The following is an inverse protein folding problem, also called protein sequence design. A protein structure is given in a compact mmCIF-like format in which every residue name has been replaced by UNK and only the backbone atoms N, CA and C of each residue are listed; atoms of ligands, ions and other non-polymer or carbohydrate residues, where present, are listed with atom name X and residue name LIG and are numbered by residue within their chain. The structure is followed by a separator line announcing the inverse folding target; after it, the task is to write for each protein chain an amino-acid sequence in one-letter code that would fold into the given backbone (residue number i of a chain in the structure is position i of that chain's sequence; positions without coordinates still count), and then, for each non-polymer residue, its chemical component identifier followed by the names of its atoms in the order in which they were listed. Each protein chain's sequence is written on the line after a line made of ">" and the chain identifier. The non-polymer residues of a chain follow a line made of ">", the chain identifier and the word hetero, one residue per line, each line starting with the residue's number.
data_IF_956085229277
#
_entry.id   IF_956085229277
#
_cell.length_a   1.000
_cell.length_b   1.000
_cell.length_c   1.000
_cell.angle_alpha   90.00
_cell.angle_beta   90.00
_cell.angle_gamma   90.00
#
_symmetry.space_group_name_H-M   'P 1'
#
loop_
_entity.id
_entity.type
_entity.pdbx_description
1 polymer ?
#
# COMPACT_ATOMS: atom_id res chain seq x y z
N UNK A 1 47.90 25.89 14.48
CA UNK A 1 47.77 24.39 14.76
C UNK A 1 47.38 24.56 16.42
N UNK A 2 45.85 24.24 16.41
CA UNK A 2 45.60 24.02 17.91
C UNK A 2 44.33 23.67 17.27
N UNK A 3 43.85 22.22 17.16
CA UNK A 3 42.48 21.49 17.36
C UNK A 3 42.65 20.42 16.81
N UNK A 4 42.99 19.03 18.21
CA UNK A 4 42.76 18.05 17.86
C UNK A 4 42.37 17.67 19.49
N UNK A 5 42.54 18.43 20.41
CA UNK A 5 42.83 18.01 22.16
C UNK A 5 41.11 18.18 22.56
N UNK A 6 40.15 19.12 22.43
CA UNK A 6 39.08 19.38 23.15
C UNK A 6 37.63 18.41 22.42
N UNK A 7 38.30 17.65 21.59
CA UNK A 7 37.22 16.61 21.05
C UNK A 7 37.08 14.96 22.12
N UNK A 8 37.88 14.85 23.16
CA UNK A 8 37.88 13.75 23.77
C UNK A 8 36.80 13.87 25.53
N UNK A 9 36.85 14.76 26.14
CA UNK A 9 36.31 14.96 27.16
C UNK A 9 34.81 15.21 27.37
N UNK A 10 33.80 14.80 26.61
CA UNK A 10 32.47 14.32 26.30
C UNK A 10 32.00 13.49 26.60
N UNK A 11 32.45 12.15 27.31
CA UNK A 11 31.92 10.74 27.67
C UNK A 11 30.40 10.97 29.04
N UNK A 12 29.81 11.62 28.66
CA UNK A 12 28.20 12.05 29.05
C UNK A 12 27.53 10.80 28.92
N UNK A 13 27.45 9.65 29.67
CA UNK A 13 25.90 8.94 30.14
C UNK A 13 25.08 8.63 29.02
N UNK A 14 25.49 8.32 27.94
CA UNK A 14 24.49 7.43 26.98
C UNK A 14 24.13 6.77 27.82
N UNK A 15 22.06 6.51 28.32
CA UNK A 15 21.40 5.46 28.82
C UNK A 15 21.33 4.22 27.92
N UNK A 16 21.29 3.17 28.49
CA UNK A 16 21.43 1.42 28.55
C UNK A 16 20.10 1.62 27.53
N UNK A 17 20.82 1.08 26.31
CA UNK A 17 20.49 1.04 24.93
C UNK A 17 19.37 -0.79 25.62
N UNK A 18 18.24 -0.83 25.95
CA UNK A 18 17.20 -2.07 26.29
C UNK A 18 18.20 -2.99 25.30
N UNK A 19 19.13 -3.91 25.59
CA UNK A 19 19.02 -5.23 25.00
C UNK A 19 18.46 -6.02 24.47
N UNK A 20 17.93 -6.23 22.98
CA UNK A 20 17.00 -6.80 22.88
C UNK A 20 16.85 -8.27 23.14
N UNK A 21 15.79 -8.00 24.08
CA UNK A 21 15.54 -9.79 25.00
C UNK A 21 16.16 -11.20 23.70
N UNK A 22 16.87 -11.35 24.14
CA UNK A 22 17.18 -12.81 23.13
C UNK A 22 15.84 -14.04 22.85
N UNK A 23 15.23 -13.54 22.28
CA UNK A 23 14.39 -14.51 21.83
C UNK A 23 14.74 -16.36 21.52
N UNK A 24 14.49 -16.84 22.65
CA UNK A 24 15.03 -18.46 22.34
C UNK A 24 14.56 -18.50 20.90
N UNK A 25 15.08 -19.18 19.92
CA UNK A 25 14.95 -19.81 18.85
C UNK A 25 14.78 -21.15 19.70
N UNK A 26 13.68 -21.70 19.82
CA UNK A 26 13.01 -22.76 19.79
C UNK A 26 13.34 -23.72 18.89
N UNK A 27 15.01 -24.79 18.52
CA UNK A 27 15.70 -25.28 18.08
C UNK A 27 15.05 -26.75 17.77
N UNK A 28 13.13 -26.61 17.29
CA UNK A 28 12.41 -27.50 16.46
C UNK A 28 13.36 -28.45 16.01
N UNK A 29 14.51 -29.09 16.11
CA UNK A 29 14.87 -30.20 15.69
C UNK A 29 13.88 -31.30 15.03
N UNK A 30 13.96 -31.02 13.66
CA UNK A 30 13.26 -31.74 13.03
C UNK A 30 13.15 -33.80 13.21
N UNK A 31 12.43 -33.86 13.87
CA UNK A 31 12.55 -35.03 14.28
C UNK A 31 13.05 -35.78 13.29
N UNK A 32 14.07 -36.76 13.07
CA UNK A 32 13.85 -37.84 12.07
C UNK A 32 12.87 -38.62 12.29
N UNK A 33 11.77 -38.76 12.18
CA UNK A 33 10.63 -39.65 12.18
C UNK A 33 10.85 -41.08 11.10
N UNK A 34 11.14 -42.15 12.30
CA UNK A 34 11.78 -43.18 12.16
C UNK A 34 11.22 -44.16 11.31
N UNK A 35 11.42 -44.23 10.05
CA UNK A 35 10.07 -45.22 8.82
C UNK A 35 10.07 -46.33 10.08
N UNK A 36 8.71 -46.65 10.38
CA UNK A 36 8.54 -47.86 10.79
C UNK A 36 8.01 -49.00 10.07
N UNK A 37 8.89 -50.06 10.57
CA UNK A 37 9.22 -51.35 9.84
C UNK A 37 7.67 -51.86 9.33
N UNK A 38 7.30 -52.30 8.14
CA UNK A 38 6.09 -53.47 8.09
C UNK A 38 5.97 -54.62 9.04
N UNK A 39 7.05 -55.02 9.78
CA UNK A 39 6.75 -55.80 10.94
C UNK A 39 6.74 -55.49 12.15
N UNK A 40 6.69 -53.80 12.52
CA UNK A 40 6.54 -53.58 13.86
C UNK A 40 6.01 -53.80 14.73
N UNK A 41 5.69 -53.58 15.97
CA UNK A 41 5.05 -53.87 17.15
C UNK A 41 3.67 -52.79 17.06
N UNK A 42 2.51 -53.34 17.10
CA UNK A 42 1.71 -51.76 17.17
C UNK A 42 1.80 -50.80 18.38
N UNK A 43 2.69 -51.23 19.49
CA UNK A 43 2.94 -49.88 20.97
C UNK A 43 4.07 -49.10 19.79
N UNK A 44 4.74 -50.02 19.18
CA UNK A 44 5.57 -48.84 18.24
C UNK A 44 5.04 -47.84 17.22
N UNK A 45 3.92 -48.39 16.61
CA UNK A 45 3.20 -47.52 15.03
C UNK A 45 2.40 -46.62 16.04
N UNK A 46 1.91 -46.74 17.60
CA UNK A 46 1.09 -46.22 18.34
C UNK A 46 2.22 -44.82 18.47
N UNK A 47 2.88 -45.35 19.14
CA UNK A 47 3.88 -44.08 19.63
C UNK A 47 4.52 -42.97 18.55
N UNK A 48 5.18 -43.89 17.12
CA UNK A 48 5.40 -42.96 16.28
C UNK A 48 4.17 -42.02 15.06
N UNK A 49 3.24 -42.69 15.84
CA UNK A 49 1.95 -42.09 15.51
C UNK A 49 1.58 -40.82 15.95
N UNK A 50 1.56 -40.95 17.87
CA UNK A 50 1.45 -39.71 18.59
C UNK A 50 2.41 -38.77 18.15
N UNK A 51 4.16 -39.31 17.79
CA UNK A 51 5.10 -38.00 18.00
C UNK A 51 4.97 -37.37 16.07
N UNK A 52 4.12 -37.73 15.58
CA UNK A 52 3.94 -37.42 14.06
C UNK A 52 2.74 -35.94 14.54
N UNK A 53 2.04 -36.59 15.27
CA UNK A 53 0.48 -35.88 15.92
C UNK A 53 1.00 -34.57 16.51
N UNK A 54 1.85 -35.02 17.54
CA UNK A 54 2.26 -33.56 18.46
C UNK A 54 2.67 -32.94 17.59
N UNK A 55 3.79 -33.68 16.44
CA UNK A 55 4.96 -32.26 15.93
C UNK A 55 3.84 -31.98 14.51
N UNK A 56 2.75 -32.14 14.10
CA UNK A 56 2.20 -31.55 12.95
C UNK A 56 1.19 -30.35 13.70
N UNK A 57 0.99 -31.35 15.35
CA UNK A 57 0.40 -29.94 16.27
C UNK A 57 1.64 -28.24 16.07
N UNK A 58 2.67 -28.45 15.82
CA UNK A 58 3.39 -27.06 16.44
C UNK A 58 3.57 -26.55 15.07
N UNK A 59 3.76 -27.15 14.29
CA UNK A 59 4.05 -26.44 12.92
C UNK A 59 3.52 -25.21 12.65
N UNK A 60 2.46 -24.56 12.64
CA UNK A 60 1.22 -23.44 12.35
C UNK A 60 2.00 -22.53 12.83
N UNK A 61 2.36 -22.54 14.62
CA UNK A 61 2.78 -21.52 15.34
C UNK A 61 4.11 -21.75 14.88
N UNK A 62 5.06 -22.37 15.07
CA UNK A 62 6.57 -21.92 14.44
C UNK A 62 6.87 -21.56 13.08
N UNK A 63 5.92 -22.08 11.80
CA UNK A 63 5.88 -21.23 10.31
C UNK A 63 5.28 -19.95 10.57
N UNK A 64 4.71 -19.27 11.75
CA UNK A 64 4.04 -17.87 11.59
C UNK A 64 5.28 -17.11 12.22
N UNK A 65 5.69 -17.69 13.30
CA UNK A 65 7.28 -16.84 13.71
C UNK A 65 8.36 -17.11 13.00
N UNK A 66 8.11 -18.10 12.02
CA UNK A 66 9.67 -17.84 11.53
C UNK A 66 9.27 -16.72 10.01
N UNK A 67 8.27 -17.07 9.39
CA UNK A 67 7.73 -16.15 8.47
C UNK A 67 7.42 -14.26 8.93
N UNK A 68 7.20 -14.37 10.16
CA UNK A 68 6.88 -13.03 11.06
C UNK A 68 8.81 -12.51 11.12
N UNK A 69 9.46 -12.96 11.57
CA UNK A 69 10.89 -12.75 11.80
C UNK A 69 11.51 -12.31 10.16
N UNK A 70 11.30 -13.55 9.28
CA UNK A 70 11.84 -12.72 8.31
C UNK A 70 11.33 -11.77 7.58
N UNK A 71 10.05 -11.34 8.05
CA UNK A 71 9.28 -10.19 7.01
C UNK A 71 10.13 -8.91 8.03
N UNK A 72 10.34 -9.30 9.40
CA UNK A 72 10.90 -7.97 10.30
C UNK A 72 12.46 -7.65 9.37
N UNK A 73 12.78 -8.55 9.37
CA UNK A 73 14.37 -8.54 8.61
C UNK A 73 14.25 -7.77 7.31
N UNK A 74 13.46 -8.36 6.22
CA UNK A 74 13.02 -7.48 5.29
C UNK A 74 12.54 -6.13 5.03
N UNK A 75 11.50 -6.21 6.48
CA UNK A 75 11.40 -4.55 6.76
C UNK A 75 12.49 -3.40 7.40
N UNK A 76 12.76 -3.97 7.56
CA UNK A 76 14.37 -3.07 8.41
C UNK A 76 15.39 -2.25 7.53
N UNK A 77 16.03 -1.80 7.73
CA UNK A 77 16.96 -0.88 7.66
C UNK A 77 18.22 -1.50 6.82
N UNK A 78 19.06 -0.75 5.39
CA UNK A 78 20.08 -1.16 4.80
C UNK A 78 20.89 -1.81 5.79
N UNK A 79 21.30 -0.94 6.77
CA UNK A 79 22.51 -1.42 7.96
C UNK A 79 22.09 -2.45 8.76
N UNK A 80 21.01 -2.88 9.41
CA UNK A 80 19.97 -3.89 10.00
C UNK A 80 20.25 -4.94 9.10
N UNK A 81 19.65 -4.82 7.66
CA UNK A 81 20.05 -6.12 7.29
C UNK A 81 21.23 -6.42 6.87
N UNK A 82 22.49 -5.66 6.73
CA UNK A 82 23.44 -6.36 6.36
C UNK A 82 23.97 -7.15 7.68
N UNK A 83 23.68 -6.57 9.03
CA UNK A 83 24.11 -7.47 10.40
C UNK A 83 23.24 -9.10 10.08
N UNK A 84 21.95 -9.15 9.79
CA UNK A 84 21.36 -9.89 10.55
C UNK A 84 20.80 -10.38 8.70
N UNK A 85 21.61 -10.44 7.85
CA UNK A 85 21.45 -11.56 6.63
C UNK A 85 21.78 -13.11 7.36
N UNK A 86 22.81 -12.92 8.08
CA UNK A 86 22.85 -14.51 8.13
C UNK A 86 21.58 -15.40 9.11
N UNK A 87 21.34 -14.67 9.97
CA UNK A 87 19.78 -14.39 10.65
C UNK A 87 18.89 -15.22 9.67
N UNK A 88 18.72 -14.14 8.63
CA UNK A 88 18.26 -14.28 7.82
C UNK A 88 17.48 -15.86 6.96
N UNK A 89 19.50 -15.68 6.11
CA UNK A 89 19.84 -16.80 5.43
C UNK A 89 18.99 -18.00 5.73
N UNK A 90 19.11 -18.69 7.20
CA UNK A 90 19.12 -19.45 8.56
C UNK A 90 17.80 -19.58 8.59
N UNK A 91 16.73 -18.88 9.01
CA UNK A 91 15.17 -18.43 9.00
C UNK A 91 15.00 -19.06 7.66
N UNK A 92 15.44 -18.77 6.17
CA UNK A 92 14.95 -19.28 5.02
C UNK A 92 14.72 -20.42 4.75
N UNK A 93 16.52 -20.91 5.33
CA UNK A 93 16.90 -22.38 5.02
C UNK A 93 16.01 -23.44 5.42
N UNK A 94 16.04 -22.58 6.93
CA UNK A 94 14.67 -23.69 7.72
C UNK A 94 13.03 -23.43 7.30
N UNK A 95 12.81 -22.73 7.10
CA UNK A 95 11.23 -22.67 6.15
C UNK A 95 11.67 -24.05 4.77
N UNK A 96 12.56 -23.53 4.20
CA UNK A 96 13.03 -24.43 2.97
C UNK A 96 12.98 -25.70 3.68
N UNK A 97 13.85 -26.37 4.90
CA UNK A 97 13.73 -27.84 4.97
C UNK A 97 11.94 -28.07 5.49
N UNK A 98 11.47 -27.46 5.56
CA UNK A 98 9.86 -27.82 6.56
C UNK A 98 9.23 -28.11 5.14
N UNK A 99 9.29 -27.09 4.18
CA UNK A 99 9.10 -27.18 2.36
C UNK A 99 9.22 -28.31 1.62
N UNK A 100 10.35 -28.68 1.82
CA UNK A 100 10.86 -30.34 0.97
C UNK A 100 11.10 -31.13 1.90
N UNK A 101 10.39 -31.74 3.02
CA UNK A 101 9.84 -32.75 3.70
C UNK A 101 9.62 -33.93 2.81
N UNK A 102 10.30 -34.72 3.18
CA UNK A 102 10.35 -36.36 2.52
C UNK A 102 8.79 -36.80 2.81
N UNK A 103 8.04 -36.54 3.50
CA UNK A 103 6.81 -36.66 4.29
C UNK A 103 5.54 -36.31 3.61
N UNK A 104 4.57 -36.87 3.25
CA UNK A 104 3.57 -36.34 2.62
C UNK A 104 2.47 -35.62 3.83
N UNK A 105 2.25 -35.99 4.28
CA UNK A 105 1.24 -35.17 5.59
C UNK A 105 2.13 -34.16 6.34
N UNK A 106 3.85 -34.30 6.49
CA UNK A 106 4.27 -33.30 7.23
C UNK A 106 4.93 -32.43 5.87
N UNK A 107 4.54 -32.28 4.72
CA UNK A 107 4.76 -31.57 3.24
C UNK A 107 3.96 -30.73 3.03
N UNK A 108 2.48 -31.15 3.77
CA UNK A 108 1.35 -30.54 3.43
C UNK A 108 0.81 -29.81 4.22
N UNK A 109 1.18 -29.94 5.91
CA UNK A 109 0.67 -29.62 6.89
C UNK A 109 1.81 -27.85 6.82
N UNK A 110 3.31 -28.23 6.46
CA UNK A 110 4.38 -27.04 6.64
C UNK A 110 3.67 -26.01 4.95
N UNK A 111 3.39 -26.55 4.24
CA UNK A 111 2.81 -26.20 2.95
C UNK A 111 1.92 -24.69 3.36
N UNK A 112 0.65 -25.50 4.14
CA UNK A 112 -0.56 -24.82 4.22
C UNK A 112 -0.38 -23.85 5.69
N UNK A 113 0.68 -24.13 7.01
CA UNK A 113 0.96 -23.47 7.97
C UNK A 113 1.50 -22.66 7.13
N UNK A 114 2.97 -21.98 5.90
CA UNK A 114 3.57 -21.20 5.56
C UNK A 114 2.65 -20.27 4.62
N UNK A 115 1.47 -20.71 4.03
CA UNK A 115 0.83 -19.89 3.70
C UNK A 115 0.41 -18.86 3.99
N UNK A 116 -0.50 -19.85 5.09
CA UNK A 116 -1.59 -18.89 6.38
C UNK A 116 -0.54 -17.83 7.05
N UNK A 117 1.06 -17.86 7.43
CA UNK A 117 1.96 -17.47 8.22
C UNK A 117 2.15 -16.29 6.77
N UNK A 118 2.18 -16.29 5.81
CA UNK A 118 2.55 -15.27 4.71
C UNK A 118 1.48 -14.56 4.65
N UNK A 119 0.25 -14.96 4.70
CA UNK A 119 -1.02 -13.56 4.57
C UNK A 119 -1.51 -13.24 5.49
N UNK A 120 -1.52 -14.02 6.69
CA UNK A 120 -1.58 -12.88 8.56
C UNK A 120 -0.68 -11.98 8.41
N UNK A 121 0.46 -12.38 8.11
CA UNK A 121 0.95 -11.15 8.53
C UNK A 121 1.70 -10.15 7.18
N UNK A 122 0.71 -9.67 6.65
CA UNK A 122 0.78 -9.03 5.10
C UNK A 122 1.04 -7.49 5.60
N UNK A 123 1.87 -6.76 5.05
CA UNK A 123 1.93 -5.00 5.89
C UNK A 123 0.60 -4.26 5.62
N UNK A 124 0.52 -3.61 6.30
CA UNK A 124 -0.93 -2.09 6.37
C UNK A 124 -0.28 -1.43 4.97
N UNK A 125 0.18 -1.66 4.17
CA UNK A 125 0.50 -0.25 3.04
C UNK A 125 -0.07 -1.42 2.17
N UNK A 126 -0.66 -0.66 1.13
CA UNK A 126 -1.71 -0.71 0.12
C UNK A 126 -0.32 -1.42 -1.00
N UNK A 127 0.75 -0.41 -1.43
CA UNK A 127 1.76 -0.74 -2.57
C UNK A 127 2.35 -1.94 -2.09
N UNK A 128 2.67 -2.22 -0.67
CA UNK A 128 3.69 -2.89 -0.14
C UNK A 128 3.05 -4.37 -0.11
N UNK A 129 1.19 -4.53 -0.16
CA UNK A 129 0.34 -5.61 -0.39
C UNK A 129 0.62 -5.94 -2.05
N UNK A 130 -0.05 -4.89 -2.76
CA UNK A 130 -0.18 -5.47 -3.99
C UNK A 130 1.36 -5.81 -4.40
N UNK A 131 2.31 -5.02 -4.38
CA UNK A 131 3.67 -5.41 -4.73
C UNK A 131 4.06 -6.86 -4.53
N UNK A 132 3.92 -7.55 -3.06
CA UNK A 132 3.77 -8.31 -2.24
C UNK A 132 3.08 -9.66 -3.30
N UNK A 133 1.53 -9.30 -3.95
CA UNK A 133 0.99 -9.97 -4.29
C UNK A 133 1.17 -10.22 -5.64
N UNK A 134 1.43 -9.13 -6.46
CA UNK A 134 1.00 -8.91 -7.98
C UNK A 134 2.49 -9.66 -8.95
N UNK A 135 3.52 -9.90 -7.92
CA UNK A 135 4.35 -10.82 -8.98
C UNK A 135 5.93 -9.79 -9.72
N UNK A 136 6.14 -8.63 -8.48
CA UNK A 136 7.63 -8.49 -8.65
C UNK A 136 8.86 -9.29 -8.25
N UNK A 137 9.86 -9.15 -8.55
CA UNK A 137 11.08 -10.04 -8.14
C UNK A 137 11.38 -10.03 -6.72
N UNK A 138 10.45 -9.26 -5.77
CA UNK A 138 10.63 -9.17 -4.07
C UNK A 138 8.72 -10.16 -3.92
N UNK A 139 7.97 -10.35 -5.29
CA UNK A 139 7.18 -11.08 -4.49
C UNK A 139 6.69 -12.33 -4.36
N UNK A 140 6.02 -12.92 -3.16
CA UNK A 140 6.03 -14.21 -2.79
C UNK A 140 5.19 -14.91 -3.29
N UNK A 141 4.33 -14.67 -4.52
CA UNK A 141 3.19 -14.87 -4.86
C UNK A 141 3.83 -16.36 -6.08
N UNK A 142 5.17 -16.45 -6.55
CA UNK A 142 6.14 -16.98 -7.26
C UNK A 142 6.36 -18.08 -5.53
N UNK A 143 6.65 -17.73 -4.97
CA UNK A 143 7.06 -18.54 -3.84
C UNK A 143 5.95 -19.66 -3.41
N UNK A 144 4.57 -19.03 -3.30
CA UNK A 144 3.43 -20.14 -3.42
C UNK A 144 3.13 -20.74 -4.45
N UNK A 145 3.64 -20.10 -5.49
CA UNK A 145 3.35 -21.61 -6.80
C UNK A 145 4.55 -22.11 -6.75
N UNK A 146 5.69 -21.59 -6.38
CA UNK A 146 6.79 -22.86 -6.23
C UNK A 146 7.12 -23.97 -5.14
N UNK A 147 5.96 -23.53 -4.01
CA UNK A 147 5.99 -24.20 -2.78
C UNK A 147 4.52 -25.50 -3.55
N UNK A 148 3.64 -25.10 -4.42
CA UNK A 148 2.38 -25.94 -4.85
C UNK A 148 1.50 -25.48 -4.28
N UNK A 149 1.46 -24.44 -3.27
CA UNK A 149 0.48 -24.31 -2.98
C UNK A 149 -0.93 -23.90 -3.44
N UNK A 150 -0.42 -22.60 -4.50
CA UNK A 150 -1.08 -21.87 -5.97
C UNK A 150 -0.63 -22.03 -6.60
N UNK A 151 -1.85 -22.59 -7.87
CA UNK A 151 -1.66 -22.76 -9.52
C UNK A 151 -2.19 -21.62 -9.95
N UNK A 152 -1.61 -21.11 -11.22
CA UNK A 152 -2.34 -20.46 -12.31
C UNK A 152 -3.26 -20.96 -12.70
N UNK A 153 -4.69 -20.42 -13.01
CA UNK A 153 -5.70 -20.85 -13.44
C UNK A 153 -6.37 -19.71 -14.51
N UNK A 154 -7.11 -20.51 -15.52
CA UNK A 154 -7.72 -19.72 -16.34
C UNK A 154 -9.00 -19.92 -16.23
N UNK A 155 -10.07 -20.55 -15.74
CA UNK A 155 -11.06 -20.64 -14.75
C UNK A 155 -11.55 -21.79 -15.92
N UNK A 156 -12.85 -22.47 -15.50
CA UNK A 156 -14.22 -22.37 -15.31
C UNK A 156 -14.31 -23.58 -14.02
N UNK A 157 -13.19 -24.65 -14.15
CA UNK A 157 -13.53 -25.84 -14.25
C UNK A 157 -13.24 -26.41 -12.81
N UNK A 158 -13.02 -25.69 -11.63
CA UNK A 158 -12.16 -26.24 -10.08
C UNK A 158 -12.86 -25.29 -9.43
N UNK A 159 -12.97 -26.28 -8.22
CA UNK A 159 -13.72 -26.41 -7.10
C UNK A 159 -13.50 -25.26 -6.43
N UNK A 160 -12.32 -24.86 -6.02
CA UNK A 160 -11.57 -23.70 -5.43
C UNK A 160 -10.38 -22.80 -5.94
N UNK A 161 -10.94 -21.66 -6.08
CA UNK A 161 -10.00 -20.59 -6.94
C UNK A 161 -9.84 -19.29 -5.52
N UNK A 162 -8.60 -18.99 -5.79
CA UNK A 162 -8.78 -17.38 -4.92
C UNK A 162 -8.25 -16.58 -6.14
N UNK A 163 -8.79 -15.10 -6.09
CA UNK A 163 -8.87 -14.02 -7.27
C UNK A 163 -7.49 -13.43 -6.41
N UNK A 164 -6.76 -13.03 -7.13
CA UNK A 164 -6.00 -11.95 -6.50
C UNK A 164 -5.15 -11.08 -7.37
N UNK A 165 -6.10 -9.76 -6.88
CA UNK A 165 -5.75 -8.20 -8.19
C UNK A 165 -5.85 -8.69 -9.25
N UNK A 166 -7.46 -9.45 -9.83
CA UNK A 166 -7.70 -9.39 -10.97
C UNK A 166 -6.83 -11.43 -11.75
N UNK A 167 -6.21 -11.71 -11.16
CA UNK A 167 -5.41 -13.13 -11.55
C UNK A 167 -6.17 -14.03 -10.79
N UNK A 168 -6.50 -15.01 -11.56
CA UNK A 168 -7.19 -16.64 -10.45
C UNK A 168 -6.06 -17.63 -10.37
N UNK A 169 -6.10 -17.81 -8.87
CA UNK A 169 -5.75 -18.84 -8.85
C UNK A 169 -6.44 -19.80 -8.10
N UNK A 170 -5.88 -21.28 -8.34
CA UNK A 170 -6.30 -22.73 -7.98
C UNK A 170 -5.70 -23.07 -6.49
N UNK A 171 -5.99 -23.55 -5.86
CA UNK A 171 -5.28 -24.14 -3.95
C UNK A 171 -5.40 -25.15 -3.79
N UNK A 172 -4.25 -26.14 -3.37
CA UNK A 172 -3.91 -27.31 -3.59
C UNK A 172 -3.67 -27.51 -2.11
N UNK A 173 -5.17 -27.40 -1.43
CA UNK A 173 -5.17 -27.41 -0.01
C UNK A 173 -6.53 -28.04 0.63
N UNK A 174 -7.80 -27.93 -0.14
CA UNK A 174 -9.27 -28.25 0.36
C UNK A 174 -9.78 -26.84 0.54
N UNK A 175 -10.98 -27.21 0.52
CA UNK A 175 -12.05 -25.86 0.93
C UNK A 175 -11.42 -25.15 1.55
N UNK A 176 -11.57 -25.53 3.00
CA UNK A 176 -11.24 -24.82 4.11
C UNK A 176 -10.27 -23.95 4.61
N UNK A 177 -9.31 -24.83 3.75
CA UNK A 177 -7.93 -23.77 4.21
C UNK A 177 -7.69 -23.05 2.79
N UNK A 178 -8.68 -23.15 1.89
CA UNK A 178 -8.79 -22.01 0.50
C UNK A 178 -9.40 -21.03 1.69
N UNK A 179 -10.58 -21.01 2.10
CA UNK A 179 -11.42 -20.14 2.59
C UNK A 179 -10.64 -19.07 3.46
N UNK A 180 -9.72 -19.53 4.56
CA UNK A 180 -9.07 -19.33 5.60
C UNK A 180 -7.80 -18.17 4.38
N UNK A 181 -7.12 -18.52 3.44
CA UNK A 181 -6.37 -17.98 2.43
C UNK A 181 -6.99 -16.51 1.63
N UNK A 182 -8.52 -16.94 1.83
CA UNK A 182 -9.55 -15.79 1.05
C UNK A 182 -9.45 -15.04 1.85
N UNK A 183 -9.84 -15.37 3.12
CA UNK A 183 -10.48 -14.09 4.16
C UNK A 183 -9.23 -13.12 4.50
N UNK A 184 -8.00 -13.93 4.86
CA UNK A 184 -7.25 -13.42 4.83
C UNK A 184 -6.41 -12.60 4.06
N UNK A 185 -6.60 -12.81 2.53
CA UNK A 185 -6.08 -11.89 1.55
C UNK A 185 -7.37 -10.78 1.62
N UNK A 186 -8.29 -11.01 2.08
CA UNK A 186 -9.51 -9.45 1.67
C UNK A 186 -9.05 -8.83 3.15
N UNK A 187 -9.03 -9.69 4.05
CA UNK A 187 -8.31 -8.80 5.65
C UNK A 187 -7.40 -7.89 5.18
N UNK A 188 -6.19 -8.48 4.69
CA UNK A 188 -4.89 -7.96 4.55
C UNK A 188 -5.12 -6.68 3.62
N UNK A 189 -6.05 -7.07 2.22
CA UNK A 189 -6.06 -5.71 1.29
C UNK A 189 -7.15 -4.57 2.11
N UNK A 190 -7.78 -5.49 3.15
CA UNK A 190 -8.82 -3.67 3.56
C UNK A 190 -8.47 -3.58 4.49
N UNK A 191 -7.31 -3.47 5.51
CA UNK A 191 -6.69 -2.99 6.39
C UNK A 191 -5.47 -2.24 5.82
N UNK A 192 -4.66 -2.42 4.53
CA UNK A 192 -3.61 -1.89 3.53
C UNK A 192 -4.79 -0.34 2.43
N UNK A 193 -5.83 -0.73 2.17
CA UNK A 193 -6.96 -0.25 1.45
C UNK A 193 -7.40 1.32 2.86
N UNK A 194 -7.81 1.17 4.17
CA UNK A 194 -7.93 1.75 5.08
C UNK A 194 -6.47 2.35 5.84
N UNK A 195 -5.44 2.25 5.78
CA UNK A 195 -3.86 2.73 6.01
C UNK A 195 -4.10 3.90 4.68
N UNK A 196 -4.01 3.41 3.94
CA UNK A 196 -3.64 4.22 2.19
C UNK A 196 -4.49 5.56 2.85
N UNK A 197 -5.95 5.14 3.03
CA UNK A 197 -6.76 6.32 2.69
C UNK A 197 -6.42 7.29 3.91
N UNK A 198 -6.06 6.62 5.17
CA UNK A 198 -5.82 7.39 6.43
C UNK A 198 -4.19 8.35 6.10
N UNK A 199 -3.56 7.47 5.48
CA UNK A 199 -2.34 8.46 5.13
C UNK A 199 -3.19 9.83 4.07
N UNK A 200 -3.45 9.43 3.14
CA UNK A 200 -3.98 10.63 2.21
C UNK A 200 -4.55 11.46 2.82
N UNK A 201 -5.46 10.87 4.06
CA UNK A 201 -6.62 12.67 4.44
C UNK A 201 -5.08 12.69 5.50
N UNK A 202 -4.33 12.66 6.44
CA UNK A 202 -3.74 13.01 7.02
C UNK A 202 -2.75 13.92 6.19
N UNK A 203 -2.06 13.60 4.84
CA UNK A 203 -1.27 14.19 4.26
C UNK A 203 -2.36 15.96 3.28
N UNK A 204 -3.22 15.17 2.95
CA UNK A 204 -4.22 16.18 2.54
C UNK A 204 -4.63 17.33 3.60
N UNK A 205 -4.72 16.77 5.00
CA UNK A 205 -4.83 18.25 6.26
C UNK A 205 -3.38 18.59 6.37
N UNK A 206 -2.49 18.13 6.28
CA UNK A 206 -1.10 18.91 6.28
C UNK A 206 -0.53 20.20 4.99
N UNK A 207 -1.20 19.18 4.09
CA UNK A 207 -1.38 20.70 2.37
C UNK A 207 -2.08 21.40 2.81
N UNK A 208 -2.98 21.35 3.57
CA UNK A 208 -4.08 22.09 3.75
C UNK A 208 -3.88 23.49 4.96
N UNK A 209 -2.91 22.93 5.96
CA UNK A 209 -3.04 23.71 7.05
C UNK A 209 -1.60 24.60 6.59
N UNK A 210 -0.93 24.36 4.87
CA UNK A 210 0.54 24.91 4.72
C UNK A 210 -0.10 26.06 3.70
N UNK A 211 -1.79 26.07 3.24
CA UNK A 211 -1.87 27.38 2.37
C UNK A 211 -2.42 29.06 3.32
N UNK A 212 -1.45 29.63 2.53
CA UNK A 212 -1.69 30.82 3.25
C UNK A 212 -2.17 31.63 2.13
N UNK A 213 -3.24 31.31 1.19
CA UNK A 213 -3.86 32.52 0.67
C UNK A 213 -5.04 31.32 0.03
N UNK A 214 -6.37 31.87 0.10
CA UNK A 214 -7.49 31.21 -1.12
C UNK A 214 -7.04 31.67 -2.32
N UNK A 215 -7.71 30.59 -2.97
CA UNK A 215 -7.92 30.37 -4.52
C UNK A 215 -8.30 31.76 -4.79
N UNK A 216 -9.33 32.57 -4.51
CA UNK A 216 -9.82 33.73 -4.71
C UNK A 216 -8.68 34.73 -4.67
N UNK A 217 -7.80 34.57 -3.87
CA UNK A 217 -6.61 35.18 -3.29
C UNK A 217 -5.43 35.33 -4.59
N UNK A 218 -5.64 34.13 -4.97
CA UNK A 218 -4.64 33.68 -5.92
C UNK A 218 -5.30 34.41 -7.10
N UNK A 219 -6.50 34.65 -7.62
CA UNK A 219 -7.24 34.82 -8.99
C UNK A 219 -6.57 36.85 -8.75
N UNK A 220 -6.65 37.00 -7.50
CA UNK A 220 -6.77 38.58 -7.58
C UNK A 220 -4.83 39.00 -7.20
N UNK A 221 -3.85 37.87 -8.32
CA UNK A 221 -2.62 38.06 -8.48
C UNK A 221 -1.30 38.33 -6.93
N UNK A 222 -2.76 37.43 -5.95
CA UNK A 222 -2.13 37.94 -3.82
C UNK A 222 -0.95 36.59 -4.55
N UNK A 223 0.68 36.78 -3.40
CA UNK A 223 1.51 35.54 -3.40
C UNK A 223 1.34 35.12 -2.38
N UNK A 224 1.78 33.70 -2.12
CA UNK A 224 1.80 33.09 -1.15
C UNK A 224 0.71 31.49 -1.72
N UNK A 225 0.45 30.38 -0.71
CA UNK A 225 0.71 28.85 -1.15
C UNK A 225 -0.84 28.98 -1.11
N UNK A 226 -1.10 28.38 -1.94
CA UNK A 226 -2.83 27.93 -2.11
C UNK A 226 -2.60 26.09 -1.87
N UNK A 227 -4.05 26.07 -1.50
CA UNK A 227 -4.50 24.39 -1.80
C UNK A 227 -5.49 24.38 -3.10
N UNK A 228 -5.21 23.40 -3.32
CA UNK A 228 -6.08 22.64 -4.76
C UNK A 228 -6.66 21.24 -4.57
N UNK A 229 -7.89 20.85 -4.57
CA UNK A 229 -8.54 19.29 -4.49
C UNK A 229 -8.75 19.36 -5.99
N UNK A 230 -8.63 18.72 -6.75
CA UNK A 230 -9.30 18.16 -7.88
C UNK A 230 -9.19 16.55 -8.13
N UNK A 231 -10.59 16.54 -8.06
CA UNK A 231 -11.66 14.99 -8.52
C UNK A 231 -10.95 14.18 -9.88
N UNK A 232 -11.28 13.06 -9.57
CA UNK A 232 -11.00 12.49 -10.51
C UNK A 232 -12.16 12.63 -11.64
N UNK A 233 -11.41 12.46 -13.30
CA UNK A 233 -12.73 12.82 -14.10
C UNK A 233 -13.03 11.37 -15.18
N UNK A 234 -13.74 11.59 -14.92
CA UNK A 234 -14.21 9.73 -16.06
C UNK A 234 -14.65 9.76 -16.81
N UNK A 235 -14.86 10.42 -17.90
CA UNK A 235 -15.52 10.77 -19.48
C UNK A 235 -15.47 9.54 -20.68
N UNK A 236 -16.39 8.71 -20.45
CA UNK A 236 -16.55 7.42 -21.42
C UNK A 236 -15.29 6.23 -20.56
N UNK A 237 -14.20 6.20 -21.55
CA UNK A 237 -13.24 5.51 -21.39
C UNK A 237 -11.90 6.09 -21.07
N UNK A 238 -11.99 7.20 -20.95
CA UNK A 238 -10.65 8.12 -20.53
C UNK A 238 -10.93 8.67 -19.09
N UNK A 239 -9.59 8.27 -18.46
CA UNK A 239 -9.67 8.58 -17.23
C UNK A 239 -8.99 9.50 -17.08
N UNK A 240 -9.02 11.02 -16.34
CA UNK A 240 -8.00 11.87 -15.94
C UNK A 240 -7.74 11.90 -14.32
N UNK A 241 -6.55 11.48 -13.99
CA UNK A 241 -6.48 11.66 -12.76
C UNK A 241 -6.09 12.63 -11.96
N UNK A 242 -7.04 12.57 -10.99
CA UNK A 242 -7.13 14.01 -9.76
C UNK A 242 -6.33 13.61 -8.94
N UNK A 243 -6.55 14.23 -7.71
CA UNK A 243 -6.29 14.36 -6.41
C UNK A 243 -6.03 16.08 -6.23
N UNK A 244 -5.22 16.08 -4.68
CA UNK A 244 -4.69 17.41 -3.91
C UNK A 244 -3.57 17.96 -4.04
N UNK A 245 -3.49 18.79 -4.78
CA UNK A 245 -2.30 19.99 -4.33
C UNK A 245 -1.70 21.11 -3.49
N UNK A 246 -0.67 21.40 -3.18
CA UNK A 246 -0.11 22.42 -2.69
C UNK A 246 0.62 23.06 -4.01
N UNK A 247 0.45 24.66 -3.87
CA UNK A 247 1.24 25.14 -4.97
C UNK A 247 1.27 26.49 -4.34
N UNK A 248 2.26 27.44 -4.99
CA UNK A 248 2.88 28.72 -4.66
C UNK A 248 2.69 29.68 -5.54
N UNK A 249 1.84 30.95 -5.12
CA UNK A 249 1.90 31.96 -6.58
C UNK A 249 2.85 32.92 -5.84
N UNK A 250 3.47 33.93 -7.02
CA UNK A 250 4.37 35.36 -6.73
C UNK A 250 3.64 35.98 -7.67
N UNK A 251 2.35 36.13 -7.52
CA UNK A 251 1.42 37.03 -8.39
C UNK A 251 1.44 37.28 -9.82
N UNK A 252 2.08 36.57 -10.47
CA UNK A 252 1.97 35.97 -11.58
C UNK A 252 2.33 34.30 -12.17
N UNK A 253 2.80 33.96 -11.64
CA UNK A 253 3.31 32.77 -12.16
C UNK A 253 2.68 31.90 -11.00
N UNK A 254 2.73 29.95 -11.16
CA UNK A 254 2.16 29.02 -10.36
C UNK A 254 3.32 28.62 -10.73
N UNK A 255 3.74 27.21 -9.14
CA UNK A 255 4.82 26.49 -9.14
C UNK A 255 3.99 25.40 -8.16
N UNK A 256 4.25 24.06 -8.50
CA UNK A 256 3.50 23.38 -7.80
C UNK A 256 4.69 22.94 -6.51
N UNK A 257 4.22 23.11 -5.16
CA UNK A 257 5.20 22.43 -3.80
C UNK A 257 4.88 21.28 -3.61
N UNK A 258 4.04 20.63 -3.96
CA UNK A 258 3.93 18.77 -3.16
C UNK A 258 2.71 18.61 -3.81
N UNK A 259 2.03 17.32 -4.32
CA UNK A 259 0.75 16.84 -4.48
C UNK A 259 0.64 15.38 -4.02
N UNK A 260 -0.52 14.66 -3.48
CA UNK A 260 -0.86 13.61 -3.36
C UNK A 260 -2.12 13.17 -4.20
N UNK A 261 -2.03 11.61 -3.91
CA UNK A 261 -3.17 11.08 -5.24
C UNK A 261 -2.62 10.52 -6.09
N UNK A 262 -3.76 10.38 -7.34
CA UNK A 262 -3.49 9.45 -8.38
C UNK A 262 -2.16 10.48 -9.60
N UNK A 263 -2.27 11.80 -9.50
CA UNK A 263 -1.93 12.70 -10.22
C UNK A 263 -0.23 12.97 -9.93
N UNK A 264 -0.18 12.03 -8.41
CA UNK A 264 0.76 12.82 -7.42
C UNK A 264 2.79 12.50 -8.35
N UNK A 265 2.80 11.55 -8.73
CA UNK A 265 4.04 11.14 -9.68
C UNK A 265 3.90 12.27 -10.73
N UNK A 266 3.31 12.46 -11.46
CA UNK A 266 3.65 13.49 -12.45
C UNK A 266 3.52 15.15 -11.88
N UNK A 267 2.76 15.20 -11.09
CA UNK A 267 3.11 16.66 -10.50
C UNK A 267 4.80 16.71 -9.63
N UNK A 268 4.72 15.54 -8.79
CA UNK A 268 6.46 15.31 -8.77
C UNK A 268 7.52 15.65 -9.96
N UNK A 269 7.29 15.05 -10.72
CA UNK A 269 8.40 15.28 -12.28
C UNK A 269 8.13 16.92 -12.60
N UNK A 270 7.04 17.24 -12.69
CA UNK A 270 6.21 18.76 -12.74
C UNK A 270 7.39 19.75 -11.99
N UNK A 271 7.27 19.39 -10.53
CA UNK A 271 7.90 20.28 -9.56
C UNK A 271 9.72 20.22 -9.65
N UNK A 272 10.41 18.86 -10.26
CA UNK A 272 11.85 18.75 -10.14
C UNK A 272 12.11 19.67 -11.34
N UNK A 273 11.15 19.68 -12.36
CA UNK A 273 11.32 20.06 -13.37
C UNK A 273 11.33 21.83 -13.42
N UNK A 274 10.74 22.05 -12.12
CA UNK A 274 10.82 23.64 -12.20
C UNK A 274 9.87 24.51 -13.55
N UNK A 275 8.50 23.55 -13.07
CA UNK A 275 7.90 24.15 -14.21
C UNK A 275 6.89 24.86 -14.18
N UNK A 276 6.19 26.49 -14.60
CA UNK A 276 5.54 27.15 -14.07
C UNK A 276 4.68 27.04 -14.83
N UNK A 277 3.20 27.45 -14.23
CA UNK A 277 1.99 28.68 -15.45
C UNK A 277 1.96 29.63 -14.83
N UNK A 278 1.42 30.71 -15.93
CA UNK A 278 0.71 31.89 -15.91
C UNK A 278 -0.52 32.01 -14.64
N UNK A 279 -0.73 32.88 -14.44
CA UNK A 279 -2.08 33.27 -13.28
C UNK A 279 -2.97 33.97 -14.73
N UNK A 280 -2.44 34.52 -15.37
CA UNK A 280 -3.16 34.80 -16.63
C UNK A 280 -3.59 33.26 -17.83
N UNK A 281 -3.32 33.02 -18.04
CA UNK A 281 -3.32 31.65 -18.65
C UNK A 281 -4.44 30.99 -18.14
N UNK A 282 -4.87 30.90 -16.76
CA UNK A 282 -5.83 29.92 -16.15
C UNK A 282 -7.54 30.63 -16.55
N UNK A 283 -7.29 31.78 -17.02
CA UNK A 283 -8.60 31.88 -18.10
C UNK A 283 -8.88 31.70 -18.91
N UNK A 284 -7.80 31.09 -19.99
CA UNK A 284 -7.85 30.27 -21.22
C UNK A 284 -8.29 28.63 -21.20
N UNK A 285 -9.24 28.39 -21.94
CA UNK A 285 -9.33 27.41 -22.06
C UNK A 285 -8.68 26.32 -22.07
N UNK A 286 -7.99 26.95 -23.62
CA UNK A 286 -6.28 26.36 -23.97
C UNK A 286 -5.26 26.99 -23.52
N UNK A 287 -4.26 26.34 -23.02
CA UNK A 287 -2.72 26.99 -22.99
C UNK A 287 -2.18 27.57 -24.34
N UNK A 288 -2.41 28.93 -24.65
CA UNK A 288 -1.88 29.42 -26.17
C UNK A 288 -0.23 30.38 -24.57
N UNK A 289 0.70 29.60 -25.76
CA UNK A 289 1.94 30.13 -25.81
C UNK A 289 2.69 30.71 -26.90
N UNK A 290 3.26 31.75 -26.65
CA UNK A 290 3.47 32.90 -27.88
C UNK A 290 5.13 32.14 -28.09
N UNK A 291 6.13 31.41 -27.16
CA UNK A 291 7.06 31.10 -28.04
C UNK A 291 6.97 29.55 -27.67
N UNK A 292 7.53 29.11 -28.70
CA UNK A 292 8.08 27.48 -29.31
C UNK A 292 8.74 27.10 -27.72
N UNK A 293 8.06 26.25 -27.14
CA UNK A 293 8.99 25.46 -26.11
C UNK A 293 9.33 24.09 -26.02
N UNK A 294 10.63 23.31 -25.48
CA UNK A 294 10.71 22.19 -25.72
C UNK A 294 9.67 21.29 -26.01
N UNK A 295 9.66 20.59 -26.20
CA UNK A 295 8.01 20.00 -25.98
C UNK A 295 7.52 18.70 -24.40
N UNK A 296 8.79 18.24 -24.02
CA UNK A 296 8.57 17.98 -22.44
C UNK A 296 8.50 18.88 -21.65
N UNK A 297 8.83 20.55 -22.04
CA UNK A 297 8.82 21.11 -21.03
C UNK A 297 7.14 21.73 -21.39
N UNK A 298 6.75 21.94 -22.54
CA UNK A 298 5.20 22.52 -22.96
C UNK A 298 3.81 21.29 -22.89
N UNK A 299 4.50 20.19 -22.83
CA UNK A 299 3.67 19.08 -22.41
C UNK A 299 3.71 19.11 -20.78
N UNK A 300 4.57 19.33 -19.92
CA UNK A 300 4.43 19.42 -19.05
C UNK A 300 3.53 20.95 -17.73
N UNK A 301 3.74 22.14 -18.75
CA UNK A 301 2.64 23.27 -18.55
C UNK A 301 1.70 22.75 -18.67
N UNK A 302 1.49 22.30 -20.17
CA UNK A 302 0.08 22.00 -20.67
C UNK A 302 -1.15 21.23 -19.11
N UNK A 303 -0.39 19.92 -18.69
CA UNK A 303 -0.54 19.41 -17.90
C UNK A 303 -0.92 20.17 -16.52
N UNK A 304 0.18 20.72 -16.04
CA UNK A 304 -0.15 21.98 -14.57
C UNK A 304 -1.05 22.76 -15.35
N UNK A 305 -1.37 23.79 -16.57
CA UNK A 305 -2.48 24.38 -16.61
C UNK A 305 -4.06 23.45 -16.56
N UNK A 306 -4.17 22.24 -17.40
CA UNK A 306 -5.28 21.91 -17.19
C UNK A 306 -6.02 21.37 -16.04
N UNK A 307 -4.72 20.85 -15.00
CA UNK A 307 -5.29 20.34 -14.12
C UNK A 307 -5.30 21.60 -13.03
N UNK A 308 -4.72 22.96 -12.86
CA UNK A 308 -5.23 24.10 -12.17
C UNK A 308 -6.48 24.31 -12.59
N UNK A 309 -6.74 24.35 -14.04
CA UNK A 309 -8.38 24.81 -14.25
C UNK A 309 -9.09 24.25 -13.61
N UNK A 310 -8.71 22.95 -14.01
CA UNK A 310 -10.03 21.64 -13.50
C UNK A 310 -10.37 22.21 -11.63
N UNK A 311 -9.50 22.12 -11.50
CA UNK A 311 -9.60 22.29 -9.80
C UNK A 311 -10.48 23.83 -9.43
N UNK A 312 -9.90 24.87 -10.30
CA UNK A 312 -10.54 25.99 -9.81
C UNK A 312 -12.21 25.97 -10.57
N UNK A 313 -12.75 25.27 -11.51
CA UNK A 313 -13.79 25.17 -12.08
C UNK A 313 -14.69 24.39 -10.77
N UNK A 314 -14.47 23.71 -10.23
CA UNK A 314 -14.51 22.30 -9.63
C UNK A 314 -14.57 23.25 -7.70
N UNK A 315 -14.00 24.31 -7.83
CA UNK A 315 -14.15 25.17 -6.65
C UNK A 315 -15.34 26.05 -6.94
N UNK A 316 -15.24 26.71 -8.30
CA UNK A 316 -16.44 28.16 -8.23
C UNK A 316 -17.36 27.15 -8.44
N UNK A 317 -17.88 26.35 -8.82
CA UNK A 317 -19.04 25.12 -9.26
C UNK A 317 -19.57 24.77 -7.80
N UNK A 318 -18.76 24.02 -6.73
CA UNK A 318 -19.09 23.93 -5.34
C UNK A 318 -19.66 25.33 -4.49
N UNK A 319 -19.31 26.47 -4.84
CA UNK A 319 -19.40 27.72 -4.36
C UNK A 319 -20.72 28.07 -5.23
N UNK A 320 -21.97 27.86 -5.68
CA UNK A 320 -23.22 28.16 -6.35
C UNK A 320 -23.80 28.52 -5.14
N UNK A 321 -24.69 29.24 -5.12
CA UNK A 321 -25.59 30.03 -4.02
C UNK A 321 -26.70 29.07 -3.76
N UNK A 322 -27.04 28.61 -2.61
CA UNK A 322 -28.03 27.78 -2.48
C UNK A 322 -29.14 29.06 -2.54
N UNK A 323 -29.71 29.38 -3.47
CA UNK A 323 -31.11 30.31 -3.49
C UNK A 323 -31.90 29.41 -3.48
N UNK A 324 -32.34 28.89 -2.60
CA UNK A 324 -33.91 28.87 -2.20
C UNK A 324 -34.80 29.65 -2.53
N UNK A 325 -35.33 29.30 -3.47
CA UNK A 325 -36.30 30.16 -4.44
C UNK A 325 -37.65 30.43 -3.35
N UNK A 326 -38.09 31.36 -2.71
CA UNK A 326 -39.25 31.50 -2.19
C UNK A 326 -40.53 30.64 -2.30
N UNK A 327 -41.13 29.76 -1.80
CA UNK A 327 -41.94 29.37 -1.97
C UNK A 327 -43.48 30.58 -2.08
N UNK A 328 -43.97 30.12 -3.62
CA UNK A 328 -44.96 31.17 -3.79
C UNK A 328 -46.10 30.81 -2.40
N UNK A 329 -46.33 32.46 -2.57
CA UNK A 329 -47.40 32.90 -1.15
C UNK A 329 -48.51 32.20 -2.33
N UNK A 330 -49.66 31.60 -1.55
CA UNK A 330 -50.53 31.30 -2.11
C UNK A 330 -51.72 32.90 -2.30
N UNK A 331 -52.03 33.31 -3.09
CA UNK A 331 -53.19 34.06 -3.39
C UNK A 331 -54.39 33.43 -4.17
N UNK A 332 -55.15 33.04 -2.80
CA UNK A 332 -56.95 33.06 -3.11
C UNK A 332 -57.44 33.56 -4.35
N UNK A 333 -57.83 32.32 -5.08
CA UNK A 333 -59.36 32.48 -5.59
C UNK A 333 -60.02 33.08 -5.41
N UNK A 334 -60.61 34.03 -5.17
CA UNK A 334 -62.16 34.99 -4.32
C UNK A 334 -63.05 35.45 -5.55
N UNK A 335 -63.33 34.52 -6.02
CA UNK A 335 -65.07 34.14 -6.91
C UNK A 335 -66.12 34.21 -6.13
N UNK A 336 -66.43 35.92 -5.13
CA UNK A 336 -68.22 35.72 -5.27
C UNK A 336 -68.58 36.70 -6.20
N UNK A 337 -69.50 36.01 -7.25
CA UNK A 337 -70.23 36.56 -8.78
C UNK A 337 -71.17 37.27 -7.25
N UNK A 338 -71.76 38.84 -7.76
CA UNK A 338 -72.90 39.33 -7.50
C UNK A 338 -73.29 38.06 -9.23
N UNK A 339 -74.46 37.90 -9.31
CA UNK A 339 -75.83 37.88 -8.70
C UNK A 339 -76.29 37.02 -7.47
#
# INVERSE_FOLDING_TARGET
>A
MNSLKDAMDGAGKLKTKKTPTAVKIIDITVPKIKQVRPTAKREEINRVAEDVRQYLATIPGHMADLVGRVREIHGATIEEWLIRSDELRKLEDEVLSHLNADMGPLLTAARQAYALAMVSTLPADKKAVTETIKGGGKSRLPGLIRAGILEPTNEPKYDIVVKVYGDSYKIVGGKDFALQIAEGLSDGASKAAKAAHDRYHNAVAEMKSQATISIVQLLARRPGKFFLNVSDLKDGEKFLPGGTLIAESDGKAIQVVAAVGHFSRIMEEIRKAVVFTSIDSLSQERLNLVKRLPEDTFRRIRILHAILRRGLVAEFAGQKPTVSAPSKIMATDAVMTLQ
#
